data_IF_318807633277
#
_entry.id   IF_318807633277
#
_cell.length_a   1.000
_cell.length_b   1.000
_cell.length_c   1.000
_cell.angle_alpha   90.00
_cell.angle_beta   90.00
_cell.angle_gamma   90.00
#
_symmetry.space_group_name_H-M   'P 1'
#
loop_
_entity.id
_entity.type
_entity.pdbx_description
1 polymer ?
#
# COMPACT_ATOMS: atom_id res chain seq x y z
N UNK A 1 23.02 -21.67 -9.53
CA UNK A 1 22.02 -21.82 -8.81
C UNK A 1 20.54 -21.83 -9.94
N UNK A 2 19.94 -22.80 -9.24
CA UNK A 2 18.76 -22.95 -10.34
C UNK A 2 17.83 -22.20 -8.84
N UNK A 3 16.49 -21.67 -9.86
CA UNK A 3 15.61 -20.75 -9.45
C UNK A 3 14.36 -21.69 -9.05
N UNK A 4 14.22 -21.82 -8.12
CA UNK A 4 12.92 -22.16 -7.91
C UNK A 4 11.38 -21.34 -7.67
N UNK A 5 10.70 -21.21 -8.75
CA UNK A 5 9.84 -20.42 -8.78
C UNK A 5 8.90 -20.42 -8.03
N UNK A 6 8.88 -21.56 -6.81
CA UNK A 6 7.99 -21.38 -5.63
C UNK A 6 8.04 -21.12 -4.29
N UNK A 7 8.97 -20.34 -4.58
CA UNK A 7 9.32 -19.35 -3.55
C UNK A 7 8.39 -18.13 -3.43
N UNK A 8 6.94 -18.61 -3.15
CA UNK A 8 5.93 -17.80 -2.79
C UNK A 8 5.62 -17.38 -1.54
N UNK A 9 5.55 -16.35 -0.74
CA UNK A 9 5.02 -15.77 0.61
C UNK A 9 6.01 -15.98 1.33
N UNK A 10 6.87 -15.65 1.69
CA UNK A 10 7.93 -15.17 2.82
C UNK A 10 8.15 -13.84 2.69
N UNK A 11 8.17 -13.07 3.93
CA UNK A 11 7.93 -11.90 5.11
C UNK A 11 7.04 -10.80 4.56
N UNK A 12 6.28 -10.67 5.43
CA UNK A 12 6.44 -9.15 6.34
C UNK A 12 7.71 -8.59 6.03
N UNK A 13 7.65 -7.76 5.10
CA UNK A 13 8.96 -7.00 5.40
C UNK A 13 8.75 -5.80 6.26
N UNK A 14 9.16 -5.95 7.72
CA UNK A 14 9.42 -5.40 8.47
C UNK A 14 10.89 -3.93 8.14
N UNK A 15 10.16 -3.00 7.28
CA UNK A 15 11.30 -2.39 6.88
C UNK A 15 11.99 -1.78 8.34
N UNK A 16 13.40 -1.30 8.76
CA UNK A 16 13.32 -0.22 9.45
C UNK A 16 13.68 1.07 9.00
N UNK A 17 13.56 1.80 10.52
CA UNK A 17 12.94 2.65 10.00
C UNK A 17 14.31 3.93 9.28
N UNK A 18 13.64 4.19 8.06
CA UNK A 18 14.53 5.54 7.65
C UNK A 18 13.95 6.98 8.03
N UNK A 19 15.40 7.45 8.88
CA UNK A 19 15.40 8.88 9.71
C UNK A 19 16.18 8.86 11.01
N UNK A 20 17.01 9.55 10.97
CA UNK A 20 17.79 9.99 12.38
C UNK A 20 17.31 10.37 13.48
N UNK A 21 16.22 9.12 14.05
CA UNK A 21 15.24 9.40 15.04
C UNK A 21 13.84 9.02 15.45
N UNK A 22 14.04 8.00 16.44
CA UNK A 22 13.72 7.05 16.99
C UNK A 22 11.97 7.03 16.82
N UNK A 23 11.74 5.82 15.58
CA UNK A 23 10.04 5.95 15.10
C UNK A 23 10.56 4.19 14.13
N UNK A 24 9.67 3.27 14.95
CA UNK A 24 9.68 1.99 14.22
C UNK A 24 8.66 2.26 13.35
N UNK A 25 8.78 2.53 11.95
CA UNK A 25 7.84 2.13 10.74
C UNK A 25 6.70 1.07 10.82
N UNK A 26 5.70 0.65 11.52
CA UNK A 26 5.33 -0.52 10.95
C UNK A 26 4.57 -0.64 9.88
N UNK A 27 4.87 -0.77 8.85
CA UNK A 27 3.63 -1.14 8.02
C UNK A 27 4.03 -2.71 7.42
N UNK A 28 2.86 -2.97 6.97
CA UNK A 28 2.34 -4.50 6.07
C UNK A 28 2.25 -4.51 4.41
N UNK A 29 3.31 -5.02 4.08
CA UNK A 29 3.29 -5.01 2.10
C UNK A 29 2.36 -6.84 2.14
N UNK A 30 1.44 -6.03 1.29
CA UNK A 30 0.28 -7.38 0.40
C UNK A 30 0.86 -7.53 -1.08
N UNK A 31 1.60 -9.05 -1.58
CA UNK A 31 1.27 -8.92 -2.80
C UNK A 31 0.59 -10.08 -3.06
N UNK A 32 1.06 -9.46 -4.84
CA UNK A 32 -0.29 -10.65 -5.71
C UNK A 32 -0.31 -12.37 -5.00
N UNK A 33 -1.18 -12.53 -4.63
CA UNK A 33 -1.27 -14.14 -4.25
C UNK A 33 -0.85 -14.74 -2.82
N UNK A 34 -1.07 -13.73 -2.05
CA UNK A 34 -1.32 -13.36 -0.52
C UNK A 34 -2.75 -14.05 0.04
N UNK A 35 -2.98 -15.33 0.28
CA UNK A 35 -4.11 -16.52 0.05
C UNK A 35 -4.78 -16.09 1.06
N UNK A 36 -4.92 -15.45 1.99
CA UNK A 36 -6.29 -14.40 2.70
C UNK A 36 -6.36 -13.61 2.70
N UNK A 37 -7.81 -12.95 3.04
CA UNK A 37 -8.50 -12.24 2.62
C UNK A 37 -7.69 -10.64 3.30
N UNK A 38 -7.57 -9.71 2.69
CA UNK A 38 -6.65 -8.31 2.67
C UNK A 38 -7.59 -7.55 3.62
N UNK A 39 -6.70 -6.54 3.98
CA UNK A 39 -7.54 -5.90 4.99
C UNK A 39 -8.44 -4.87 3.66
N UNK A 40 -8.96 -4.28 4.00
CA UNK A 40 -10.29 -3.29 3.40
C UNK A 40 -10.89 -4.27 2.11
N UNK A 41 -10.49 -5.38 1.89
CA UNK A 41 -11.50 -5.98 0.83
C UNK A 41 -10.82 -5.80 -0.47
N UNK A 42 -9.75 -5.24 -1.07
CA UNK A 42 -9.33 -5.29 -1.99
C UNK A 42 -9.11 -6.03 -2.77
N UNK A 43 -8.72 -6.12 -4.23
CA UNK A 43 -9.15 -7.53 -5.21
C UNK A 43 -7.49 -6.83 -6.20
N UNK A 44 -6.30 -7.78 -6.24
CA UNK A 44 -5.11 -7.47 -6.92
C UNK A 44 -5.66 -6.95 -8.20
N UNK A 45 -6.82 -7.34 -8.79
CA UNK A 45 -7.44 -7.14 -10.43
C UNK A 45 -8.09 -6.04 -10.32
N UNK A 46 -8.47 -5.31 -9.41
CA UNK A 46 -8.86 -3.65 -9.31
C UNK A 46 -8.73 -2.90 -9.87
N UNK A 47 -8.91 -2.06 -10.83
CA UNK A 47 -8.28 -0.71 -11.10
C UNK A 47 -8.97 0.51 -10.28
N UNK A 48 -8.19 1.96 -10.47
CA UNK A 48 -8.48 2.66 -9.10
C UNK A 48 -9.37 3.69 -9.34
N UNK A 49 -10.63 3.55 -10.24
CA UNK A 49 -12.23 3.91 -9.67
C UNK A 49 -12.41 2.49 -8.73
N UNK A 50 -12.37 1.46 -8.86
CA UNK A 50 -12.81 0.41 -8.27
C UNK A 50 -12.37 0.41 -6.73
N UNK A 51 -10.63 0.47 -6.53
CA UNK A 51 -9.99 1.44 -5.21
C UNK A 51 -10.70 2.54 -4.26
N UNK A 52 -10.97 3.62 -5.29
CA UNK A 52 -11.77 4.43 -4.80
C UNK A 52 -13.17 4.98 -4.57
N UNK A 53 -14.13 3.99 -4.71
CA UNK A 53 -15.24 3.53 -4.05
C UNK A 53 -14.69 2.91 -2.65
N UNK A 54 -14.00 2.11 -2.64
CA UNK A 54 -13.72 1.25 -1.07
C UNK A 54 -13.25 2.55 -0.07
N UNK A 55 -12.16 2.89 -0.60
CA UNK A 55 -11.06 3.47 0.17
C UNK A 55 -11.45 5.11 0.43
N UNK A 56 -12.32 5.88 -1.00
CA UNK A 56 -12.32 7.06 -1.01
C UNK A 56 -11.01 8.18 -2.28
N UNK A 57 -11.27 8.66 -2.05
CA UNK A 57 -10.33 9.19 -3.10
C UNK A 57 -9.14 9.17 -2.56
N UNK A 58 -8.17 9.11 -3.60
CA UNK A 58 -6.53 9.27 -2.87
C UNK A 58 -6.47 10.96 -2.21
N UNK A 59 -5.52 10.71 -1.53
CA UNK A 59 -4.75 11.76 -0.66
C UNK A 59 -3.41 11.87 -1.05
N UNK A 60 -3.21 11.17 -2.48
CA UNK A 60 -1.65 11.92 -3.17
C UNK A 60 -1.89 13.28 -3.72
N UNK A 61 -1.00 13.84 -4.01
CA UNK A 61 -0.49 15.55 -4.76
C UNK A 61 -0.22 14.94 -5.86
N UNK A 62 -0.07 14.00 -6.59
CA UNK A 62 -0.48 14.01 -7.85
C UNK A 62 -0.82 12.74 -8.12
N UNK A 63 -1.78 13.11 -8.98
CA UNK A 63 -2.81 11.61 -9.10
C UNK A 63 -2.65 10.86 -10.40
N UNK A 64 -1.48 10.99 -11.43
CA UNK A 64 -1.26 10.96 -12.41
C UNK A 64 -0.39 9.67 -11.77
N UNK A 65 0.52 9.59 -10.71
CA UNK A 65 1.12 8.44 -10.36
C UNK A 65 0.69 7.45 -10.62
N UNK A 66 1.40 6.22 -10.62
CA UNK A 66 1.09 4.58 -10.76
C UNK A 66 1.21 4.44 -8.70
N UNK A 67 1.65 5.11 -7.72
CA UNK A 67 1.50 5.15 -6.81
C UNK A 67 0.86 6.35 -5.66
N UNK A 68 -0.33 5.77 -5.77
CA UNK A 68 -1.60 6.51 -4.70
C UNK A 68 -2.05 5.84 -3.39
N UNK A 69 -1.80 7.00 -2.54
CA UNK A 69 -2.13 6.98 -1.28
C UNK A 69 -3.68 7.23 -0.63
N UNK A 70 -4.20 6.75 0.05
CA UNK A 70 -5.58 6.50 0.65
C UNK A 70 -5.22 6.45 1.88
N UNK A 71 -6.53 7.53 2.72
CA UNK A 71 -6.76 7.51 4.19
C UNK A 71 -8.21 6.37 4.49
N UNK A 72 -7.84 5.68 5.44
CA UNK A 72 -8.55 4.79 5.88
C UNK A 72 -8.97 4.84 6.95
N UNK A 73 -10.15 5.47 8.03
CA UNK A 73 -9.69 5.13 9.33
C UNK A 73 -8.12 5.88 9.56
N UNK A 74 -7.98 4.87 10.70
CA UNK A 74 -6.38 5.52 11.11
C UNK A 74 -5.10 5.01 10.36
N UNK A 75 -5.61 4.50 9.06
CA UNK A 75 -4.19 3.85 8.11
C UNK A 75 -4.46 4.56 6.74
N UNK A 76 -2.75 4.62 6.47
CA UNK A 76 -2.60 5.19 5.15
C UNK A 76 -2.52 3.55 4.75
N UNK A 77 -3.01 3.47 3.47
CA UNK A 77 -3.10 2.48 2.39
C UNK A 77 -2.06 2.85 1.02
N UNK A 78 -1.52 2.73 0.55
CA UNK A 78 -0.93 2.81 -0.39
C UNK A 78 -0.60 1.61 -1.21
N UNK A 79 -1.28 1.88 -2.84
CA UNK A 79 -1.87 1.02 -3.71
C UNK A 79 -0.35 1.72 -5.17
N UNK A 80 -0.10 0.31 -5.45
CA UNK A 80 1.23 0.53 -6.55
C UNK A 80 0.59 -0.57 -7.53
N UNK A 81 0.31 0.56 -8.47
CA UNK A 81 -0.50 -0.19 -9.78
C UNK A 81 0.28 -0.58 -10.87
N UNK A 82 0.36 -2.02 -11.03
CA UNK A 82 0.61 -2.23 -12.56
C UNK A 82 1.22 -0.94 -13.66
N UNK A 83 0.18 -1.24 -14.39
CA UNK A 83 -0.26 -0.50 -15.44
C UNK A 83 -1.91 0.94 -15.67
N UNK A 84 -0.97 1.97 -15.75
CA UNK A 84 -2.33 2.79 -15.88
C UNK A 84 -3.33 2.95 -15.16
N UNK A 85 -3.14 2.37 -13.96
CA UNK A 85 -3.80 2.58 -12.97
C UNK A 85 -4.93 1.25 -12.70
N UNK A 86 -4.51 0.02 -13.39
CA UNK A 86 -5.25 -1.40 -13.68
C UNK A 86 -4.83 -2.27 -13.44
N UNK A 87 -4.84 -2.80 -12.42
CA UNK A 87 -3.96 -3.96 -11.31
C UNK A 87 -3.59 -3.41 -10.45
N UNK A 88 -3.26 -4.12 -8.96
CA UNK A 88 -2.50 -3.87 -7.96
C UNK A 88 -1.46 -4.99 -7.93
N UNK A 89 -0.40 -4.27 -7.70
CA UNK A 89 1.03 -4.76 -7.45
C UNK A 89 1.30 -5.42 -6.03
N UNK A 90 1.13 -4.02 -5.44
CA UNK A 90 1.60 -4.06 -3.82
C UNK A 90 0.46 -3.32 -3.50
N UNK A 91 -0.23 -3.63 -2.08
CA UNK A 91 -0.49 -3.01 -0.74
C UNK A 91 0.00 -2.72 -0.08
N UNK A 92 -0.08 -1.55 0.90
CA UNK A 92 1.19 -1.61 1.78
C UNK A 92 0.41 -0.53 2.66
N UNK A 93 0.36 -1.35 3.55
CA UNK A 93 -0.76 -0.78 5.03
C UNK A 93 -0.26 0.08 6.09
N UNK A 94 -0.12 0.95 6.70
CA UNK A 94 0.31 1.29 7.65
C UNK A 94 -0.37 2.20 8.78
N UNK A 95 -0.33 2.94 9.65
CA UNK A 95 -0.52 3.80 10.97
C UNK A 95 -0.26 5.23 10.20
N UNK A 96 -1.13 5.93 10.35
CA UNK A 96 -0.76 7.71 10.04
C UNK A 96 -0.24 8.11 11.16
N UNK A 97 0.88 8.55 10.58
CA UNK A 97 2.48 9.02 11.35
C UNK A 97 2.34 10.79 11.38
N UNK A 98 3.06 11.32 12.23
CA UNK A 98 3.39 12.78 11.84
C UNK A 98 4.07 13.20 10.46
N UNK A 99 5.00 12.48 9.62
CA UNK A 99 5.47 13.09 8.36
C UNK A 99 3.74 12.82 7.80
N UNK A 100 3.07 11.49 7.43
CA UNK A 100 2.18 11.90 6.69
C UNK A 100 0.97 13.00 7.00
N UNK A 101 0.89 13.32 8.27
CA UNK A 101 -0.08 14.56 8.80
C UNK A 101 0.67 15.64 8.27
N UNK A 102 1.99 15.57 7.72
CA UNK A 102 2.37 16.90 7.34
C UNK A 102 2.40 16.98 5.73
N UNK A 103 2.71 15.70 4.92
CA UNK A 103 2.97 15.28 3.74
C UNK A 103 1.83 15.37 2.59
N UNK A 104 0.92 14.66 2.93
CA UNK A 104 -0.38 14.26 3.06
C UNK A 104 -1.83 15.00 2.82
N UNK A 105 -2.91 15.40 2.03
CA UNK A 105 -3.84 16.12 2.32
C UNK A 105 -5.13 14.72 3.14
N UNK A 106 -4.82 14.51 4.11
CA UNK A 106 -5.75 13.74 5.56
C UNK A 106 -6.56 14.38 5.48
N UNK A 107 -7.96 14.02 5.81
CA UNK A 107 -9.26 14.61 6.31
C UNK A 107 -9.27 14.21 7.61
#
# INVERSE_FOLDING_TARGET
>A
MEFDPTDSYKEKYLSPPIGDGWFTFESFDINKGFEKENPFNLAFAMDKSQVEEKLGKSVSKNQEDLVQAYQKDNHIIIIFYKNKWKGIETIRIRKINKFDAKNLNLK
#
